data_IF_476005164849
#
_entry.id   IF_476005164849
#
_cell.length_a   1.000
_cell.length_b   1.000
_cell.length_c   1.000
_cell.angle_alpha   90.00
_cell.angle_beta   90.00
_cell.angle_gamma   90.00
#
_symmetry.space_group_name_H-M   'P 1'
#
loop_
_entity.id
_entity.type
_entity.pdbx_description
1 polymer ?
#
# COMPACT_ATOMS: atom_id res chain seq x y z
N UNK A 1 19.06 -15.22 -10.95
CA UNK A 1 18.21 -14.87 -10.89
C UNK A 1 16.65 -14.42 -10.40
N UNK A 2 15.99 -13.42 -9.90
CA UNK A 2 15.00 -13.94 -9.10
C UNK A 2 13.84 -13.37 -9.83
N UNK A 3 12.73 -14.41 -10.35
CA UNK A 3 11.74 -13.94 -11.08
C UNK A 3 10.26 -13.86 -10.34
N UNK A 4 9.00 -13.39 -10.70
CA UNK A 4 7.75 -13.02 -10.11
C UNK A 4 6.80 -13.05 -10.91
N UNK A 5 5.78 -13.26 -10.55
CA UNK A 5 4.83 -13.20 -11.54
C UNK A 5 4.12 -11.77 -11.12
N UNK A 6 4.42 -10.98 -10.09
CA UNK A 6 4.18 -9.76 -9.81
C UNK A 6 5.24 -8.89 -9.19
N UNK A 7 5.14 -7.61 -9.54
CA UNK A 7 5.80 -6.93 -8.41
C UNK A 7 5.28 -5.38 -8.19
N UNK A 8 5.41 -5.06 -7.00
CA UNK A 8 4.76 -4.03 -6.48
C UNK A 8 5.78 -2.81 -5.96
N UNK A 9 5.28 -2.06 -6.68
CA UNK A 9 6.17 -0.92 -6.28
C UNK A 9 5.84 0.54 -5.37
N UNK A 10 6.60 0.12 -4.12
CA UNK A 10 5.65 0.69 -3.06
C UNK A 10 5.29 0.22 -2.08
N UNK A 11 5.45 0.33 -0.80
CA UNK A 11 4.47 -0.48 0.37
C UNK A 11 3.76 0.58 1.10
N UNK A 12 3.10 1.75 0.68
CA UNK A 12 2.43 2.55 0.97
C UNK A 12 0.78 1.70 1.15
N UNK A 13 -0.39 2.56 1.25
CA UNK A 13 -1.59 1.77 1.56
C UNK A 13 -2.17 0.91 0.45
N UNK A 14 -1.88 1.58 -0.38
CA UNK A 14 -2.54 0.49 -2.04
C UNK A 14 -1.31 -0.39 -2.34
N UNK A 15 -0.34 -0.37 -2.19
CA UNK A 15 0.79 -1.29 -2.58
C UNK A 15 0.51 -2.76 -1.20
N UNK A 16 0.21 -2.37 -0.08
CA UNK A 16 -0.14 -2.94 1.01
C UNK A 16 -1.16 -3.88 1.04
N UNK A 17 -1.96 -3.14 0.36
CA UNK A 17 -3.71 -3.17 0.00
C UNK A 17 -3.72 -4.51 -1.21
N UNK A 18 -3.09 -4.10 -1.93
CA UNK A 18 -3.12 -4.89 -2.98
C UNK A 18 -2.18 -6.32 -2.59
N UNK A 19 -0.92 -6.38 -1.85
CA UNK A 19 -0.79 -7.65 -0.99
C UNK A 19 -0.77 -8.37 -0.53
N UNK A 20 -1.94 -7.30 0.31
CA UNK A 20 -2.88 -8.62 1.21
C UNK A 20 -3.99 -9.27 0.61
N UNK A 21 -4.40 -8.93 -0.26
CA UNK A 21 -5.56 -9.57 -1.36
C UNK A 21 -4.87 -10.49 -1.57
N UNK A 22 -3.48 -10.56 -2.30
CA UNK A 22 -2.52 -11.56 -2.93
C UNK A 22 -1.94 -12.53 -1.93
N UNK A 23 -1.88 -12.67 -0.46
CA UNK A 23 -1.68 -13.15 0.46
C UNK A 23 -1.72 -14.86 0.37
N UNK A 24 -2.67 -15.57 -0.30
CA UNK A 24 -3.33 -16.71 -0.50
C UNK A 24 -3.45 -16.93 -1.79
N UNK A 25 -2.67 -16.64 -3.16
CA UNK A 25 -2.62 -17.12 -3.94
C UNK A 25 -1.50 -17.96 -4.25
N UNK A 26 -1.48 -18.36 -5.52
CA UNK A 26 -0.45 -19.17 -5.92
C UNK A 26 0.96 -18.44 -6.64
N UNK A 27 0.74 -16.93 -6.47
CA UNK A 27 1.38 -16.17 -7.34
C UNK A 27 2.81 -15.75 -6.48
N UNK A 28 4.28 -15.85 -7.20
CA UNK A 28 5.01 -14.86 -6.66
C UNK A 28 4.98 -13.69 -6.93
N UNK A 29 5.05 -13.15 -5.59
CA UNK A 29 5.29 -11.74 -5.27
C UNK A 29 6.55 -10.85 -4.78
N UNK A 30 6.86 -10.02 -5.13
CA UNK A 30 7.67 -9.25 -4.83
C UNK A 30 7.19 -7.40 -4.13
N UNK A 31 7.61 -7.09 -3.14
CA UNK A 31 7.27 -5.85 -3.02
C UNK A 31 8.75 -5.00 -2.74
N UNK A 32 8.82 -3.17 -3.15
CA UNK A 32 10.05 -3.02 -3.71
C UNK A 32 9.81 -1.71 -2.86
N UNK A 33 10.05 -1.40 -1.58
CA UNK A 33 10.24 -0.06 -0.72
C UNK A 33 11.33 1.03 -0.98
N UNK A 34 11.12 1.95 -1.11
CA UNK A 34 12.94 3.06 -1.08
C UNK A 34 12.76 3.11 0.52
N UNK A 35 12.06 3.23 1.53
CA UNK A 35 12.14 3.79 2.59
C UNK A 35 12.56 2.18 3.61
N UNK A 36 13.43 2.34 4.58
CA UNK A 36 13.76 1.63 5.85
C UNK A 36 12.06 0.62 6.24
N UNK A 37 11.69 -0.28 6.82
CA UNK A 37 10.66 -0.77 7.85
C UNK A 37 10.48 0.09 9.14
N UNK A 38 11.50 0.49 10.14
CA UNK A 38 11.86 1.24 11.02
C UNK A 38 11.26 2.73 11.14
N UNK A 39 11.60 3.22 9.78
CA UNK A 39 11.48 4.60 9.79
C UNK A 39 10.57 5.11 9.37
N UNK A 40 9.25 4.76 9.06
CA UNK A 40 8.10 4.48 8.15
C UNK A 40 7.76 6.18 9.16
N UNK A 41 7.39 7.19 7.97
CA UNK A 41 6.21 7.96 8.86
C UNK A 41 5.09 7.90 8.90
N UNK A 42 4.78 7.77 10.11
CA UNK A 42 3.33 7.82 10.84
C UNK A 42 2.20 8.61 9.97
N UNK A 43 1.47 8.35 9.31
CA UNK A 43 0.10 8.49 8.96
C UNK A 43 -1.43 8.34 9.15
N UNK A 44 -2.01 9.20 8.80
CA UNK A 44 -3.89 8.64 9.16
C UNK A 44 -4.10 8.51 7.75
N UNK A 45 -4.67 7.57 7.27
CA UNK A 45 -5.94 7.33 6.34
C UNK A 45 -7.32 7.50 6.35
N UNK A 46 -7.72 8.38 5.84
CA UNK A 46 -9.15 8.46 6.49
C UNK A 46 -9.86 8.67 4.65
N UNK A 47 -11.26 8.04 5.23
CA UNK A 47 -11.83 7.43 3.57
C UNK A 47 -13.93 7.11 4.31
N UNK A 48 -14.74 7.18 3.43
CA UNK A 48 -15.70 7.13 3.47
C UNK A 48 -15.84 5.23 3.26
N UNK A 49 -16.86 4.76 4.41
CA UNK A 49 -17.34 3.41 4.29
C UNK A 49 -18.17 3.03 3.72
N UNK A 50 -17.63 3.14 2.28
CA UNK A 50 -18.80 2.57 1.20
C UNK A 50 -18.63 0.95 1.01
N UNK A 51 -18.09 0.33 0.83
CA UNK A 51 -17.55 -0.94 0.90
C UNK A 51 -16.81 -1.38 2.01
N UNK A 52 -17.32 -2.68 2.60
CA UNK A 52 -16.92 -3.95 3.13
C UNK A 52 -15.40 -4.03 3.00
N UNK A 53 -14.55 -4.41 4.17
CA UNK A 53 -13.11 -4.10 4.03
C UNK A 53 -12.46 -4.52 4.96
N UNK A 54 -11.48 -5.45 4.89
CA UNK A 54 -11.06 -6.29 5.99
C UNK A 54 -10.15 -5.97 7.03
N UNK A 55 -9.90 -4.27 7.12
CA UNK A 55 -8.90 -3.73 8.11
C UNK A 55 -10.24 -3.30 9.01
N UNK A 56 -11.31 -3.26 9.00
CA UNK A 56 -12.23 -2.60 10.02
C UNK A 56 -11.82 -2.32 11.36
N UNK A 57 -10.93 -3.64 12.08
CA UNK A 57 -10.57 -3.93 12.96
C UNK A 57 -9.53 -2.72 13.72
N UNK A 58 -8.89 -2.38 12.65
CA UNK A 58 -7.37 -0.91 12.36
C UNK A 58 -8.09 -0.10 12.60
N UNK A 59 -9.33 0.41 12.61
CA UNK A 59 -10.52 1.65 12.75
C UNK A 59 -9.82 2.32 13.49
N UNK A 60 -9.39 3.48 13.94
CA UNK A 60 -9.32 4.77 14.94
C UNK A 60 -10.57 5.80 15.36
N UNK A 61 -10.97 5.99 14.31
CA UNK A 61 -12.21 6.99 14.33
C UNK A 61 -13.51 6.68 13.11
N UNK A 62 -14.76 6.61 13.72
CA UNK A 62 -15.79 6.29 13.43
C UNK A 62 -16.43 7.93 13.09
N UNK A 63 -16.84 8.59 12.12
CA UNK A 63 -17.40 9.95 11.93
C UNK A 63 -18.96 10.02 11.68
N UNK A 64 -20.11 10.66 12.08
CA UNK A 64 -21.07 10.26 11.44
C UNK A 64 -21.49 11.80 10.90
N UNK A 65 -20.72 12.82 11.34
CA UNK A 65 -20.64 14.34 10.76
C UNK A 65 -19.27 14.87 10.58
N UNK A 66 -18.92 15.89 9.71
CA UNK A 66 -17.57 16.33 9.74
C UNK A 66 -18.04 17.82 9.22
N UNK A 67 -17.65 19.18 10.05
CA UNK A 67 -17.25 20.45 9.76
C UNK A 67 -16.33 21.04 8.81
N UNK A 68 -16.25 21.20 7.96
CA UNK A 68 -15.63 22.34 7.20
C UNK A 68 -15.49 23.32 7.16
N UNK A 69 -14.88 23.66 8.06
CA UNK A 69 -14.88 25.70 8.35
C UNK A 69 -13.54 26.02 7.94
N UNK A 70 -13.58 27.16 7.19
CA UNK A 70 -13.35 28.43 6.78
C UNK A 70 -13.35 29.48 7.24
N UNK A 71 -12.60 30.94 7.12
CA UNK A 71 -12.34 31.96 7.59
C UNK A 71 -13.61 32.28 7.67
N UNK A 72 -14.81 32.45 7.07
CA UNK A 72 -16.03 32.84 6.96
C UNK A 72 -17.20 32.00 6.93
N UNK A 73 -16.92 30.84 6.56
CA UNK A 73 -17.56 29.68 5.95
C UNK A 73 -17.69 28.28 7.00
N UNK A 74 -19.10 27.71 7.63
CA UNK A 74 -18.90 26.24 7.78
C UNK A 74 -20.25 25.64 7.12
N UNK A 75 -19.63 24.39 6.91
CA UNK A 75 -20.32 23.40 6.16
C UNK A 75 -20.41 21.97 6.73
N UNK A 76 -21.32 21.93 7.42
CA UNK A 76 -21.56 20.48 8.18
C UNK A 76 -22.02 19.49 6.95
N UNK A 77 -21.30 18.08 7.01
CA UNK A 77 -21.84 16.70 6.32
C UNK A 77 -22.07 16.05 6.99
N UNK A 78 -23.03 15.69 6.49
CA UNK A 78 -24.03 14.25 7.26
C UNK A 78 -23.26 13.14 6.81
N UNK A 79 -22.79 12.13 7.83
CA UNK A 79 -21.52 10.63 6.99
C UNK A 79 -22.57 9.90 7.37
N UNK A 80 -23.73 9.85 8.33
CA UNK A 80 -24.58 8.74 8.75
C UNK A 80 -24.53 7.61 7.45
N UNK A 81 -25.02 8.31 6.58
CA UNK A 81 -24.89 6.72 5.59
C UNK A 81 -23.62 6.22 4.99
N UNK A 82 -22.63 7.07 5.14
CA UNK A 82 -21.06 6.19 4.75
C UNK A 82 -19.98 7.39 6.04
N UNK A 83 -20.39 6.21 7.03
CA UNK A 83 -19.65 7.18 7.95
C UNK A 83 -18.09 7.33 7.42
N UNK A 84 -17.24 8.39 7.78
CA UNK A 84 -16.02 8.79 7.50
C UNK A 84 -15.19 7.91 8.82
N UNK A 85 -14.13 7.56 8.35
CA UNK A 85 -13.52 6.67 9.05
C UNK A 85 -11.64 6.88 8.65
N UNK A 86 -10.91 6.72 10.13
CA UNK A 86 -9.31 6.83 9.81
C UNK A 86 -8.88 5.18 10.28
N UNK A 87 -7.60 5.48 9.54
CA UNK A 87 -6.99 4.11 10.12
C UNK A 87 -5.48 4.76 10.36
N UNK A 88 -4.89 4.13 11.50
CA UNK A 88 -3.05 4.72 11.99
C UNK A 88 -2.75 3.90 10.59
N UNK A 89 -1.50 4.35 10.29
CA UNK A 89 -0.28 3.90 9.24
C UNK A 89 0.40 2.57 9.86
N UNK A 90 0.52 2.94 11.17
CA UNK A 90 1.52 1.65 12.24
C UNK A 90 0.77 0.83 12.17
N UNK A 91 -0.28 1.01 12.83
CA UNK A 91 -1.34 -0.39 12.81
C UNK A 91 -1.68 -0.91 11.23
N UNK A 92 -1.77 -0.38 10.36
CA UNK A 92 -2.14 -1.09 9.24
C UNK A 92 -0.93 -1.72 8.98
N UNK A 93 0.10 -1.09 8.94
CA UNK A 93 1.61 -1.25 8.52
C UNK A 93 2.33 -2.93 9.28
N UNK A 94 1.98 -2.80 10.60
CA UNK A 94 2.34 -3.73 11.50
C UNK A 94 1.06 -5.25 11.03
N UNK A 95 0.12 -4.49 11.14
CA UNK A 95 -0.93 -6.01 10.70
C UNK A 95 -0.57 -6.48 9.20
N UNK A 96 -0.24 -5.61 8.33
CA UNK A 96 0.36 -6.13 7.27
C UNK A 96 1.86 -6.94 7.02
N UNK A 97 2.29 -6.74 7.91
CA UNK A 97 3.68 -7.38 7.63
C UNK A 97 3.74 -8.54 8.43
N UNK A 98 3.48 -8.75 9.54
CA UNK A 98 3.22 -9.93 10.09
C UNK A 98 2.51 -10.53 9.30
N UNK A 99 1.17 -10.75 8.17
CA UNK A 99 1.26 -11.37 7.60
C UNK A 99 1.96 -11.68 6.06
N UNK A 100 2.65 -10.56 5.65
CA UNK A 100 3.56 -10.83 4.49
C UNK A 100 4.88 -11.95 5.18
N UNK A 101 5.45 -11.56 6.39
CA UNK A 101 6.24 -12.02 7.17
C UNK A 101 6.10 -13.80 7.22
N UNK A 102 5.33 -13.97 7.67
CA UNK A 102 4.11 -15.44 8.05
C UNK A 102 3.97 -16.23 6.56
N UNK A 103 3.87 -15.28 5.45
CA UNK A 103 3.76 -15.96 4.35
C UNK A 103 5.06 -16.27 3.27
N UNK A 104 5.12 -17.76 1.98
CA UNK A 104 5.53 -18.39 1.86
C UNK A 104 5.66 -17.56 0.09
N UNK A 105 4.98 -16.67 -0.42
CA UNK A 105 4.57 -16.43 -1.74
C UNK A 105 5.10 -14.38 -1.86
N UNK A 106 5.24 -13.84 -0.88
CA UNK A 106 5.12 -12.66 -0.96
C UNK A 106 6.98 -12.36 -0.22
N UNK A 107 7.50 -11.71 -0.87
CA UNK A 107 8.87 -11.20 -0.64
C UNK A 107 9.00 -9.72 -0.32
N UNK A 108 9.34 -9.01 0.11
CA UNK A 108 9.39 -7.81 0.41
C UNK A 108 10.78 -7.16 0.88
N UNK A 109 11.09 -6.02 0.12
CA UNK A 109 12.54 -5.55 0.15
C UNK A 109 12.77 -4.17 0.42
N UNK A 110 12.86 -3.70 1.69
CA UNK A 110 13.01 -2.77 2.17
C UNK A 110 14.88 -1.72 1.73
N UNK A 111 14.99 -0.26 1.91
CA UNK A 111 15.91 0.03 1.11
C UNK A 111 15.79 -0.08 -0.27
N UNK A 112 14.96 -0.27 -0.99
CA UNK A 112 15.06 -0.68 -2.56
C UNK A 112 14.60 -0.33 -3.58
N UNK A 113 15.16 1.80 -3.92
CA UNK A 113 14.47 2.22 -4.34
C UNK A 113 14.56 1.93 -6.01
N UNK A 114 12.92 2.08 -6.73
CA UNK A 114 13.45 1.80 -8.33
C UNK A 114 14.04 3.11 -9.21
N UNK A 115 14.82 2.44 -9.23
CA UNK A 115 15.75 3.28 -10.72
C UNK A 115 15.12 3.29 -12.08
N UNK A 116 15.12 2.21 -12.61
CA UNK A 116 14.66 2.57 -14.03
C UNK A 116 13.80 0.43 -13.95
N UNK A 117 12.94 0.83 -14.62
CA UNK A 117 11.99 0.17 -15.58
C UNK A 117 12.34 -0.23 -17.03
N UNK A 118 12.92 -1.53 -17.23
CA UNK A 118 13.11 -1.84 -18.94
C UNK A 118 11.97 -3.23 -18.97
N UNK A 119 11.13 -2.95 -20.33
CA UNK A 119 10.44 -3.95 -21.23
C UNK A 119 11.46 -5.12 -21.36
N UNK A 120 11.76 -6.52 -21.33
CA UNK A 120 12.49 -7.56 -22.31
C UNK A 120 11.37 -8.96 -22.00
N UNK A 121 10.73 -9.07 -23.06
CA UNK A 121 9.95 -9.95 -23.68
C UNK A 121 9.02 -10.02 -22.82
N UNK A 122 9.00 -11.39 -22.03
CA UNK A 122 7.77 -11.70 -21.70
C UNK A 122 7.72 -11.12 -20.03
N UNK A 123 9.12 -10.66 -19.63
CA UNK A 123 9.15 -9.95 -18.30
C UNK A 123 9.48 -8.17 -18.37
N UNK A 124 9.12 -6.95 -16.82
CA UNK A 124 9.87 -6.09 -16.94
C UNK A 124 11.23 -6.14 -15.75
N UNK A 125 12.15 -6.08 -16.38
CA UNK A 125 13.26 -5.81 -15.86
C UNK A 125 13.05 -4.33 -14.97
N UNK A 126 13.36 -4.58 -13.66
CA UNK A 126 13.25 -3.92 -12.37
C UNK A 126 14.45 -4.12 -12.03
N UNK A 127 15.14 -2.50 -12.29
CA UNK A 127 16.54 -2.01 -11.45
C UNK A 127 16.45 -1.28 -9.90
N UNK A 128 17.09 -1.86 -8.78
CA UNK A 128 16.96 -1.40 -8.02
C UNK A 128 18.60 -1.13 -7.05
N UNK A 129 18.69 -0.34 -7.33
CA UNK A 129 20.35 -0.10 -6.82
C UNK A 129 21.02 -0.64 -7.36
N UNK A 130 22.07 -1.80 -7.24
CA UNK A 130 22.97 -2.69 -7.91
C UNK A 130 21.93 -4.11 -8.32
N UNK A 131 20.63 -4.28 -7.65
CA UNK A 131 19.91 -5.40 -7.86
C UNK A 131 19.26 -5.71 -9.31
N UNK A 132 18.74 -6.61 -9.86
CA UNK A 132 17.98 -6.67 -10.79
C UNK A 132 16.83 -7.70 -10.41
N UNK A 133 15.82 -7.39 -10.17
CA UNK A 133 14.18 -8.28 -10.33
C UNK A 133 13.45 -8.08 -11.49
N UNK A 134 12.95 -9.43 -11.87
CA UNK A 134 12.29 -9.75 -13.26
C UNK A 134 10.67 -9.88 -12.80
N UNK A 135 9.51 -9.30 -13.40
CA UNK A 135 8.35 -9.72 -12.97
C UNK A 135 7.43 -9.86 -14.22
N UNK A 136 6.37 -10.67 -14.43
CA UNK A 136 5.55 -10.10 -15.61
C UNK A 136 4.86 -9.57 -15.31
N UNK A 137 4.18 -8.94 -14.40
CA UNK A 137 3.32 -7.74 -14.66
C UNK A 137 3.67 -6.45 -12.89
N UNK A 138 3.65 -5.61 -13.17
CA UNK A 138 4.32 -4.53 -12.07
C UNK A 138 3.05 -3.31 -11.78
N UNK A 139 2.69 -3.24 -10.85
CA UNK A 139 1.57 -2.45 -9.80
C UNK A 139 2.69 -1.25 -9.28
N UNK A 140 2.79 -0.21 -9.92
CA UNK A 140 3.54 1.13 -9.63
C UNK A 140 2.51 1.86 -8.56
N UNK A 141 2.82 2.04 -7.45
CA UNK A 141 2.04 2.69 -6.53
C UNK A 141 2.78 4.33 -6.09
N UNK A 142 3.80 4.85 -6.56
CA UNK A 142 4.08 5.68 -6.56
C UNK A 142 3.61 6.49 -7.08
N UNK A 143 3.75 7.78 -6.33
CA UNK A 143 3.11 9.24 -7.35
C UNK A 143 3.61 9.76 -8.74
N UNK A 144 2.77 9.91 -9.36
CA UNK A 144 3.31 10.12 -11.10
C UNK A 144 4.33 11.34 -10.52
N UNK A 145 5.71 11.67 -11.28
CA UNK A 145 6.36 12.75 -11.37
C UNK A 145 5.34 13.78 -12.23
N UNK A 146 4.17 14.21 -11.64
CA UNK A 146 4.09 15.77 -12.27
C UNK A 146 4.86 16.91 -12.84
#
# INVERSE_FOLDING_TARGET
MKKYDIAIIGAGCSGLSLAYRLLNTNLNICILESGNRENRTRKTWSYWNVYNHPFTKLEINSLDDINCVNNSNCVEIDCTKYNYKSIDSTLFDDFIFDKIDSSKNIDIYFASPVDHLTIENKYVQIKSNDKRIYAKEIYDSRPDNI
#
